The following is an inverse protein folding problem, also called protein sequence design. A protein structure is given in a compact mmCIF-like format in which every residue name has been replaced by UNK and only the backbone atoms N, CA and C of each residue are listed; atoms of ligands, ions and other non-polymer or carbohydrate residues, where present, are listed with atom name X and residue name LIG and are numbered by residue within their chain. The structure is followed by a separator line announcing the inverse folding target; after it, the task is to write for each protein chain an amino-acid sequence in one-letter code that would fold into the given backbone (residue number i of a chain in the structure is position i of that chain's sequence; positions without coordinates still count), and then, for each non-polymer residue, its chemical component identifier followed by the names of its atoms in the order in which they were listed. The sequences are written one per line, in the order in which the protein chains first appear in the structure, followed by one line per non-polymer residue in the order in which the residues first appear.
data_IF_484388990726
#
_entry.id   IF_484388990726
#
_cell.length_a   1.000
_cell.length_b   1.000
_cell.length_c   1.000
_cell.angle_alpha   90.00
_cell.angle_beta   90.00
_cell.angle_gamma   90.00
#
_symmetry.space_group_name_H-M   'P 1'
#
loop_
_entity.id
_entity.type
_entity.pdbx_description
1 polymer ?
#
# COMPACT_ATOMS: atom_id res chain seq x y z
N UNK A 1 20.60 -25.50 15.47
CA UNK A 1 19.59 -24.49 15.16
C UNK A 1 20.20 -23.54 13.39
N UNK A 2 19.90 -24.05 12.61
CA UNK A 2 20.59 -23.64 11.41
C UNK A 2 19.90 -21.95 11.51
N UNK A 3 21.41 -21.34 11.48
CA UNK A 3 21.19 -19.54 11.49
C UNK A 3 20.32 -19.20 10.31
N UNK A 4 19.05 -18.64 10.58
CA UNK A 4 18.43 -17.52 9.25
C UNK A 4 19.52 -16.90 8.91
N UNK A 5 19.65 -17.11 7.49
CA UNK A 5 20.72 -15.95 6.63
C UNK A 5 19.94 -14.90 6.79
N UNK A 6 20.46 -13.63 6.59
CA UNK A 6 19.84 -12.44 6.42
C UNK A 6 19.22 -12.63 5.43
N UNK A 7 18.11 -12.10 4.80
CA UNK A 7 17.33 -12.53 3.54
C UNK A 7 17.21 -10.92 3.04
N UNK A 8 16.36 -10.74 1.84
CA UNK A 8 15.75 -9.26 1.66
C UNK A 8 14.25 -9.47 1.77
N UNK A 9 13.70 -8.34 2.03
CA UNK A 9 12.27 -8.53 2.29
C UNK A 9 11.47 -7.52 1.48
N UNK A 10 10.10 -7.81 1.19
CA UNK A 10 9.31 -6.21 0.43
C UNK A 10 8.24 -6.58 1.32
N UNK A 11 7.37 -5.31 2.15
CA UNK A 11 6.51 -4.87 3.12
C UNK A 11 5.82 -3.86 2.71
N UNK A 12 4.35 -4.23 2.99
CA UNK A 12 3.63 -3.04 2.93
C UNK A 12 2.40 -3.07 4.34
N UNK A 13 1.52 -2.39 4.17
CA UNK A 13 0.27 -2.39 5.81
C UNK A 13 -0.25 -3.89 5.39
N UNK A 14 0.08 -4.89 5.00
CA UNK A 14 -0.73 -6.09 5.13
C UNK A 14 0.30 -7.04 5.81
N UNK A 15 1.97 -6.52 6.17
CA UNK A 15 2.38 -6.72 7.52
C UNK A 15 2.50 -6.45 8.92
N UNK A 16 1.26 -5.27 8.59
CA UNK A 16 0.74 -4.99 10.19
C UNK A 16 1.91 -4.12 10.85
N UNK A 17 1.99 -4.35 11.97
CA UNK A 17 3.44 -3.95 13.39
C UNK A 17 4.65 -5.01 12.98
N UNK A 18 5.43 -4.15 12.32
CA UNK A 18 6.72 -4.93 12.11
C UNK A 18 7.89 -4.05 13.03
N UNK A 19 8.72 -4.68 14.08
CA UNK A 19 9.37 -4.79 15.30
C UNK A 19 10.83 -4.52 14.47
N UNK A 20 11.05 -3.40 14.06
CA UNK A 20 11.97 -2.85 12.79
C UNK A 20 13.25 -3.38 13.58
N UNK A 21 13.51 -2.78 15.32
CA UNK A 21 14.77 -3.47 15.87
C UNK A 21 15.01 -4.83 15.72
N UNK A 22 14.31 -5.85 16.02
CA UNK A 22 14.56 -7.36 15.87
C UNK A 22 14.86 -7.72 14.80
N UNK A 23 14.02 -7.34 13.20
CA UNK A 23 13.93 -6.89 11.88
C UNK A 23 15.57 -7.08 11.42
N UNK A 24 16.37 -5.98 11.81
CA UNK A 24 17.08 -5.22 11.58
C UNK A 24 18.52 -6.65 11.50
N UNK A 25 18.26 -7.40 12.19
CA UNK A 25 19.75 -8.61 12.40
C UNK A 25 19.38 -9.52 11.50
N UNK A 26 18.34 -10.03 10.88
CA UNK A 26 17.87 -11.13 10.32
C UNK A 26 17.42 -10.62 8.28
N UNK A 27 17.68 -9.45 8.11
CA UNK A 27 17.56 -8.68 6.46
C UNK A 27 18.82 -8.08 6.39
N UNK A 28 19.18 -8.07 4.82
CA UNK A 28 20.08 -6.88 4.53
C UNK A 28 19.52 -5.58 3.86
N UNK A 29 18.48 -5.74 4.12
CA UNK A 29 17.26 -4.44 2.95
C UNK A 29 16.23 -5.24 3.17
N UNK A 30 15.15 -3.72 2.97
CA UNK A 30 13.58 -3.64 3.14
C UNK A 30 13.19 -2.96 1.61
N UNK A 31 12.54 -3.27 0.62
CA UNK A 31 11.20 -2.95 -0.09
C UNK A 31 10.30 -2.54 0.19
N UNK A 32 9.93 -1.23 0.40
CA UNK A 32 8.87 -0.78 1.14
C UNK A 32 7.64 -0.30 0.42
N UNK A 33 6.44 -0.68 0.39
CA UNK A 33 5.35 0.12 -0.35
C UNK A 33 4.55 1.14 0.29
N UNK A 34 4.38 2.15 -0.83
CA UNK A 34 4.76 3.57 -0.30
C UNK A 34 3.04 3.47 -0.72
N UNK A 35 2.93 3.33 -2.60
CA UNK A 35 1.28 3.69 -2.64
C UNK A 35 0.75 2.42 -3.68
N UNK A 36 -0.20 2.11 -4.13
CA UNK A 36 -1.13 1.62 -5.07
C UNK A 36 -1.72 2.45 -5.97
N UNK A 37 -1.55 2.77 -6.95
CA UNK A 37 -2.11 3.97 -7.68
C UNK A 37 -1.96 5.44 -6.89
N UNK A 38 -3.23 5.43 -6.98
CA UNK A 38 -3.80 7.11 -5.78
C UNK A 38 -3.66 6.88 -4.20
N UNK A 39 -3.69 5.59 -4.00
CA UNK A 39 -3.80 5.26 -2.83
C UNK A 39 -2.11 5.04 -1.95
N UNK A 40 -2.24 5.39 -0.53
CA UNK A 40 -0.62 5.78 -0.13
C UNK A 40 -1.15 4.59 1.13
N UNK A 41 0.18 3.55 0.96
CA UNK A 41 -0.16 2.44 1.75
C UNK A 41 -0.54 3.39 4.21
N UNK A 42 -0.73 2.65 4.31
CA UNK A 42 -1.21 2.86 5.73
C UNK A 42 0.13 3.19 6.58
N UNK A 43 1.36 2.26 5.82
CA UNK A 43 2.07 1.93 6.70
C UNK A 43 3.61 2.22 6.18
N UNK A 44 3.45 2.83 5.23
CA UNK A 44 4.62 3.61 4.53
C UNK A 44 5.55 4.18 5.15
N UNK A 45 4.85 5.25 5.97
CA UNK A 45 5.59 6.27 6.75
C UNK A 45 6.36 5.69 8.13
N UNK A 46 5.28 4.93 8.44
CA UNK A 46 5.69 3.69 9.68
C UNK A 46 7.07 3.35 9.46
N UNK A 47 7.44 2.50 8.42
CA UNK A 47 8.11 1.82 7.92
C UNK A 47 9.31 2.33 7.44
N UNK A 48 9.32 3.56 6.60
CA UNK A 48 10.37 4.40 6.21
C UNK A 48 10.99 4.97 7.49
N UNK A 49 10.02 5.40 8.89
CA UNK A 49 11.14 5.64 9.58
C UNK A 49 11.98 5.32 10.32
N UNK A 50 10.94 3.94 10.73
CA UNK A 50 11.97 2.51 11.48
C UNK A 50 13.12 2.74 10.30
N UNK A 51 13.10 2.25 9.24
CA UNK A 51 14.73 2.31 8.28
C UNK A 51 15.27 3.25 8.57
N UNK A 52 14.95 4.69 8.62
CA UNK A 52 15.71 5.48 8.41
C UNK A 52 16.43 5.40 9.98
N UNK A 53 15.72 5.54 10.84
CA UNK A 53 16.19 5.44 12.39
C UNK A 53 17.23 4.43 12.55
N UNK A 54 16.80 3.19 12.16
CA UNK A 54 18.03 2.00 11.96
C UNK A 54 18.91 1.62 11.39
N UNK A 55 18.99 2.97 10.32
CA UNK A 55 20.12 2.58 9.38
C UNK A 55 20.33 1.38 8.46
N UNK A 56 18.62 0.67 8.66
CA UNK A 56 18.34 -0.23 7.55
C UNK A 56 18.55 -0.07 6.26
N UNK A 57 19.16 -0.60 4.92
CA UNK A 57 19.10 0.24 3.98
C UNK A 57 17.42 -0.50 3.20
N UNK A 58 16.80 0.61 2.00
CA UNK A 58 15.41 0.08 2.22
C UNK A 58 15.21 1.04 1.01
N UNK A 59 14.62 0.74 -0.73
CA UNK A 59 13.87 0.70 -1.45
C UNK A 59 12.54 1.21 -0.95
N UNK A 60 11.60 1.96 -2.00
CA UNK A 60 10.25 1.76 -1.67
C UNK A 60 9.80 1.30 -3.52
N UNK A 61 8.67 0.91 -3.29
CA UNK A 61 7.74 0.87 -4.72
C UNK A 61 6.41 1.52 -4.60
N UNK A 62 6.02 1.51 -5.69
CA UNK A 62 4.75 2.14 -6.01
C UNK A 62 3.93 0.57 -7.04
N UNK A 63 2.90 -0.07 -6.30
CA UNK A 63 2.19 -0.74 -7.51
C UNK A 63 1.75 0.02 -8.17
N UNK A 64 1.85 -0.23 -10.13
CA UNK A 64 1.71 0.25 -10.75
C UNK A 64 0.07 0.31 -11.68
N UNK A 65 -0.67 1.23 -11.83
CA UNK A 65 -2.17 1.74 -11.71
C UNK A 65 -1.95 2.45 -13.28
N UNK A 66 -1.12 2.43 -14.53
CA UNK A 66 -1.05 2.63 -15.46
C UNK A 66 -1.28 4.39 -15.40
N UNK A 67 -0.87 5.33 -14.59
CA UNK A 67 -0.44 6.63 -14.46
C UNK A 67 0.04 7.50 -14.97
N UNK A 68 1.37 6.68 -15.63
CA UNK A 68 2.63 7.08 -16.26
C UNK A 68 3.56 7.95 -15.25
N UNK A 69 4.21 8.48 -16.00
CA UNK A 69 5.38 10.02 -15.23
C UNK A 69 4.30 10.71 -14.27
N UNK A 70 3.03 10.79 -13.49
CA UNK A 70 2.05 11.48 -12.55
C UNK A 70 2.25 10.22 -11.96
N UNK A 71 1.93 9.20 -11.66
CA UNK A 71 2.38 8.18 -11.18
C UNK A 71 3.70 8.35 -9.93
N UNK A 72 4.31 8.30 -11.24
CA UNK A 72 6.15 7.97 -10.76
C UNK A 72 6.31 9.24 -9.99
N UNK A 73 5.76 10.57 -10.48
CA UNK A 73 6.07 11.53 -9.40
C UNK A 73 5.54 11.68 -8.16
N UNK A 74 4.25 11.36 -8.14
CA UNK A 74 3.45 10.69 -6.37
C UNK A 74 4.63 10.20 -5.99
N UNK A 75 4.87 8.72 -6.28
CA UNK A 75 5.73 7.92 -5.50
C UNK A 75 7.15 8.55 -5.18
N UNK A 76 7.83 9.36 -5.54
CA UNK A 76 8.52 10.42 -5.38
C UNK A 76 8.13 11.16 -4.24
N UNK A 77 7.33 12.03 -5.03
CA UNK A 77 6.96 13.25 -3.84
C UNK A 77 6.55 13.04 -2.44
N UNK A 78 5.63 11.75 -2.47
CA UNK A 78 5.42 10.41 -0.96
C UNK A 78 6.75 10.61 -0.14
N UNK A 79 7.25 9.32 -0.57
CA UNK A 79 8.54 9.25 -0.40
C UNK A 79 9.45 10.07 0.64
N UNK A 80 9.38 11.41 -0.24
CA UNK A 80 9.95 12.70 0.48
C UNK A 80 9.24 12.88 1.73
N UNK A 81 7.96 13.19 1.43
CA UNK A 81 6.84 13.22 2.39
C UNK A 81 7.00 12.47 3.70
N UNK A 82 6.88 11.47 3.57
CA UNK A 82 6.97 10.32 4.96
C UNK A 82 8.57 10.39 5.04
N UNK A 83 9.22 11.23 5.51
CA UNK A 83 10.84 11.37 5.31
C UNK A 83 11.81 10.19 5.02
N UNK A 84 11.10 10.03 3.72
CA UNK A 84 12.39 8.69 2.88
C UNK A 84 13.73 9.99 2.73
N UNK A 85 14.46 10.57 3.57
CA UNK A 85 16.05 11.55 3.12
C UNK A 85 16.70 10.10 2.29
N UNK A 86 17.17 9.17 3.23
CA UNK A 86 17.86 8.51 2.60
C UNK A 86 17.55 6.76 1.49
N UNK A 87 16.29 6.70 1.17
CA UNK A 87 15.70 5.86 0.56
C UNK A 87 16.85 5.68 -0.97
N UNK A 88 17.44 4.08 -0.79
CA UNK A 88 18.19 3.87 -1.99
C UNK A 88 17.47 3.98 -3.33
N UNK A 89 16.51 3.67 -4.06
CA UNK A 89 15.59 3.84 -5.11
C UNK A 89 14.36 3.75 -4.78
N UNK A 90 13.50 3.61 -6.32
CA UNK A 90 12.07 3.56 -5.99
C UNK A 90 12.13 2.37 -7.46
N UNK A 91 11.21 2.09 -6.57
CA UNK A 91 10.68 0.64 -7.98
C UNK A 91 9.52 0.68 -8.09
N UNK A 92 9.02 0.38 -9.82
CA UNK A 92 7.95 0.60 -10.40
C UNK A 92 7.29 -1.11 -10.40
N UNK A 93 6.22 -1.45 -9.32
CA UNK A 93 5.52 -2.38 -9.55
C UNK A 93 4.77 -2.94 -10.69
N UNK A 94 4.70 -3.87 -11.56
CA UNK A 94 4.24 -4.32 -13.02
C UNK A 94 3.21 -5.40 -12.40
N UNK A 95 2.32 -5.67 -12.56
CA UNK A 95 1.41 -6.98 -12.20
C UNK A 95 0.20 -6.84 -12.64
N UNK A 96 -0.01 -5.56 -13.43
CA UNK A 96 -1.59 -5.80 -13.89
C UNK A 96 -1.23 -5.74 -15.69
N UNK A 97 -1.93 -6.63 -16.52
CA UNK A 97 -2.16 -6.91 -17.99
C UNK A 97 -2.76 -5.78 -18.68
N UNK A 98 -2.09 -5.62 -19.23
CA UNK A 98 -3.06 -4.35 -20.68
C UNK A 98 -2.38 -3.24 -20.52
N UNK A 99 -1.30 -2.93 -19.62
CA UNK A 99 -0.72 -1.93 -18.96
C UNK A 99 0.04 -1.17 -20.14
N UNK A 100 0.02 0.24 -20.32
CA UNK A 100 0.83 0.93 -21.54
C UNK A 100 2.20 0.56 -21.22
N UNK A 101 2.79 -0.15 -21.93
CA UNK A 101 4.66 -0.05 -22.08
C UNK A 101 5.31 1.14 -22.36
N UNK A 102 4.51 2.00 -22.56
CA UNK A 102 5.15 3.58 -22.83
C UNK A 102 4.73 4.60 -22.27
N UNK A 103 3.36 4.07 -21.03
CA UNK A 103 3.49 4.53 -20.09
C UNK A 103 4.23 4.14 -18.91
N UNK A 104 4.82 2.79 -18.76
CA UNK A 104 5.53 2.19 -17.98
C UNK A 104 6.84 2.87 -18.08
N UNK A 105 7.51 3.06 -19.53
CA UNK A 105 8.59 3.55 -19.61
C UNK A 105 8.70 5.08 -19.49
N UNK A 106 7.74 6.30 -19.30
CA UNK A 106 7.50 7.57 -19.31
C UNK A 106 7.66 7.48 -17.08
N UNK A 107 7.54 6.70 -16.43
CA UNK A 107 7.54 6.33 -14.68
C UNK A 107 8.99 6.23 -14.65
N UNK A 108 9.74 5.29 -15.34
CA UNK A 108 10.94 4.50 -15.37
C UNK A 108 11.75 6.03 -15.65
N UNK A 109 11.72 6.66 -16.48
CA UNK A 109 12.32 8.03 -16.74
C UNK A 109 12.10 9.06 -15.39
N UNK A 110 11.12 9.13 -15.08
CA UNK A 110 10.86 10.37 -14.32
C UNK A 110 11.16 9.52 -12.55
N UNK A 111 11.53 8.13 -12.65
CA UNK A 111 11.97 7.67 -11.14
C UNK A 111 13.40 7.82 -11.60
N UNK A 112 14.03 7.74 -12.51
CA UNK A 112 15.64 8.07 -12.98
C UNK A 112 15.81 9.44 -13.08
N UNK A 113 14.91 10.46 -12.65
CA UNK A 113 15.44 12.12 -12.44
C UNK A 113 15.49 12.38 -11.59
N UNK A 114 15.12 11.30 -10.42
CA UNK A 114 15.70 11.22 -8.94
C UNK A 114 17.03 10.91 -8.54
N UNK A 115 18.07 10.56 -9.65
CA UNK A 115 19.51 10.07 -9.20
C UNK A 115 19.68 8.89 -8.85
N UNK A 116 18.99 8.44 -7.87
CA UNK A 116 18.31 7.06 -7.15
C UNK A 116 18.49 6.02 -8.19
N UNK A 117 18.41 4.59 -7.39
CA UNK A 117 18.30 3.52 -8.14
C UNK A 117 17.31 3.42 -8.34
N UNK A 118 16.92 2.60 -9.53
CA UNK A 118 15.46 2.67 -10.73
C UNK A 118 15.53 0.81 -10.51
N UNK A 119 14.30 0.52 -9.87
CA UNK A 119 13.75 -1.15 -10.21
C UNK A 119 12.42 -1.11 -11.18
N UNK A 120 12.32 -2.23 -11.69
CA UNK A 120 10.86 -2.46 -11.77
C UNK A 120 11.06 -4.05 -11.17
N UNK A 121 9.57 -4.56 -10.95
CA UNK A 121 9.49 -5.69 -10.49
C UNK A 121 8.06 -5.72 -11.57
N UNK A 122 8.16 -7.12 -12.30
CA UNK A 122 7.56 -7.52 -13.27
C UNK A 122 7.09 -8.95 -12.64
N UNK A 123 5.68 -9.45 -13.16
CA UNK A 123 4.74 -10.33 -12.69
C UNK A 123 5.02 -11.42 -13.92
N UNK A 124 5.75 -13.22 -13.00
CA UNK A 124 6.49 -13.69 -14.16
C UNK A 124 5.84 -14.10 -15.50
N UNK A 125 4.46 -14.14 -15.40
CA UNK A 125 3.22 -14.14 -16.52
C UNK A 125 2.99 -13.33 -17.47
N UNK A 126 3.62 -11.79 -16.58
CA UNK A 126 3.01 -10.43 -17.81
C UNK A 126 4.41 -10.30 -18.38
N UNK A 127 5.99 -11.14 -18.44
CA UNK A 127 7.07 -10.66 -18.97
C UNK A 127 7.09 -10.39 -20.67
N UNK A 128 6.10 -11.03 -21.44
CA UNK A 128 6.41 -11.51 -22.85
C UNK A 128 5.59 -10.38 -23.33
N UNK A 129 4.29 -9.66 -22.45
CA UNK A 129 3.90 -8.78 -22.77
C UNK A 129 4.46 -7.52 -22.22
N UNK A 130 5.22 -7.74 -21.59
CA UNK A 130 6.05 -6.01 -20.97
C UNK A 130 7.95 -6.82 -21.40
N UNK A 131 8.07 -6.79 -22.77
CA UNK A 131 9.35 -7.24 -23.00
C UNK A 131 9.95 -5.77 -23.76
N UNK A 132 9.23 -4.65 -23.96
CA UNK A 132 9.57 -3.16 -24.39
C UNK A 132 9.81 -2.33 -23.12
N UNK A 133 9.52 -2.76 -21.92
CA UNK A 133 10.20 -2.12 -20.60
C UNK A 133 11.69 -1.72 -21.26
N UNK A 134 12.10 -0.49 -20.34
CA UNK A 134 13.41 0.07 -20.38
C UNK A 134 14.00 0.91 -19.87
N UNK A 135 14.74 1.14 -19.64
CA UNK A 135 15.52 2.29 -18.75
C UNK A 135 15.86 2.14 -17.36
N UNK A 136 14.90 0.91 -16.89
CA UNK A 136 15.24 0.40 -15.29
C UNK A 136 16.80 -0.15 -14.97
N UNK A 137 17.38 0.19 -14.00
CA UNK A 137 19.08 0.07 -13.63
C UNK A 137 19.07 -1.87 -12.81
N UNK A 138 18.01 -2.09 -12.92
CA UNK A 138 17.73 -3.39 -12.10
C UNK A 138 16.13 -4.33 -11.93
N UNK A 139 16.22 -5.31 -12.63
CA UNK A 139 14.82 -6.16 -12.47
C UNK A 139 14.46 -7.28 -11.54
N UNK A 140 13.41 -7.32 -10.81
CA UNK A 140 12.50 -8.18 -10.21
C UNK A 140 11.40 -8.78 -10.48
N UNK A 141 11.91 -10.63 -10.21
CA UNK A 141 10.81 -11.16 -10.70
C UNK A 141 10.20 -12.38 -9.64
N UNK A 142 9.25 -12.11 -9.64
CA UNK A 142 8.81 -13.58 -8.57
C UNK A 142 8.56 -15.03 -9.48
N UNK A 143 8.87 -15.73 -8.22
CA UNK A 143 8.68 -17.25 -8.68
C UNK A 143 8.77 -18.31 -7.55
N UNK A 144 7.59 -18.72 -6.94
CA UNK A 144 7.79 -19.23 -5.65
C UNK A 144 7.27 -20.97 -6.05
N UNK A 145 7.30 -20.94 -6.79
CA UNK A 145 7.64 -22.50 -6.56
C UNK A 145 6.42 -23.34 -5.90
N UNK A 146 6.60 -24.22 -4.83
CA UNK A 146 6.28 -24.50 -3.61
C UNK A 146 5.48 -23.78 -2.70
N UNK A 147 6.55 -22.49 -2.50
CA UNK A 147 5.86 -21.12 -1.82
C UNK A 147 5.54 -21.74 -0.34
N UNK A 148 6.57 -22.45 0.28
CA UNK A 148 6.81 -22.55 1.79
C UNK A 148 7.76 -21.70 2.66
N UNK A 149 8.14 -21.32 2.35
CA UNK A 149 9.10 -19.90 2.58
C UNK A 149 10.75 -20.37 2.33
N UNK A 150 10.71 -21.54 1.41
CA UNK A 150 11.97 -21.48 0.73
C UNK A 150 11.95 -21.38 -0.30
N UNK A 151 13.46 -20.66 -0.39
CA UNK A 151 13.86 -20.85 -2.11
C UNK A 151 14.48 -22.14 -2.82
N UNK A 152 13.25 -22.33 -3.99
CA UNK A 152 13.52 -23.54 -4.46
C UNK A 152 13.96 -23.44 -5.75
N UNK A 153 13.10 -22.86 -6.99
CA UNK A 153 13.66 -22.60 -8.65
C UNK A 153 13.20 -21.01 -8.64
N UNK A 154 14.81 -20.79 -9.46
CA UNK A 154 14.97 -19.32 -9.26
C UNK A 154 14.20 -19.06 -11.03
N UNK A 155 13.96 -17.56 -11.39
CA UNK A 155 13.39 -17.57 -12.67
C UNK A 155 13.88 -18.11 -13.74
N UNK A 156 13.39 -18.60 -15.04
CA UNK A 156 14.26 -18.85 -15.53
C UNK A 156 14.82 -17.96 -16.94
N UNK A 157 14.39 -16.73 -16.65
CA UNK A 157 14.89 -15.43 -17.18
C UNK A 157 15.54 -14.41 -16.11
N UNK A 158 16.41 -14.05 -16.48
CA UNK A 158 17.33 -12.67 -15.94
C UNK A 158 16.57 -12.14 -15.40
N UNK A 159 16.85 -11.96 -14.08
CA UNK A 159 16.75 -10.88 -13.31
C UNK A 159 17.30 -10.48 -12.13
N UNK A 160 17.67 -9.37 -11.43
CA UNK A 160 18.64 -9.50 -10.41
C UNK A 160 18.16 -9.61 -9.24
N UNK A 161 16.89 -9.85 -8.66
CA UNK A 161 16.08 -9.70 -7.71
C UNK A 161 15.03 -10.72 -8.19
N UNK A 162 15.23 -11.65 -7.20
CA UNK A 162 13.98 -13.03 -7.13
C UNK A 162 13.40 -13.01 -5.89
N UNK A 163 12.00 -12.19 -5.88
CA UNK A 163 11.01 -13.14 -4.76
C UNK A 163 10.64 -14.51 -5.22
N UNK A 164 11.35 -15.43 -4.09
CA UNK A 164 11.39 -16.89 -3.76
C UNK A 164 9.86 -17.13 -3.32
N UNK A 165 9.17 -16.17 -2.17
CA UNK A 165 8.46 -16.65 -1.28
C UNK A 165 7.02 -16.29 -0.98
N UNK A 166 6.20 -16.12 -0.54
CA UNK A 166 5.47 -15.21 0.14
C UNK A 166 4.99 -15.36 1.47
N UNK A 167 5.68 -16.63 1.29
CA UNK A 167 5.36 -17.53 2.69
C UNK A 167 6.24 -17.17 3.91
N UNK A 168 7.36 -16.42 3.38
CA UNK A 168 8.50 -16.31 4.33
C UNK A 168 8.31 -15.94 6.32
N UNK A 169 9.19 -16.12 6.95
CA UNK A 169 8.83 -16.04 8.02
C UNK A 169 10.71 -15.19 8.43
N UNK A 170 10.36 -14.04 9.16
CA UNK A 170 11.22 -13.13 9.72
C UNK A 170 11.40 -12.81 10.96
N UNK A 171 12.16 -12.54 11.96
CA UNK A 171 11.78 -12.49 13.24
C UNK A 171 11.51 -10.68 13.11
N UNK A 172 10.56 -10.38 13.82
CA UNK A 172 9.95 -9.56 14.76
C UNK A 172 9.14 -8.85 13.19
N UNK A 173 8.13 -9.83 12.40
CA UNK A 173 6.94 -9.91 11.71
C UNK A 173 5.96 -10.78 11.94
N UNK A 174 4.89 -10.52 12.45
CA UNK A 174 4.33 -11.29 12.89
C UNK A 174 2.92 -12.04 11.63
N UNK A 175 4.07 -13.09 10.87
CA UNK A 175 2.90 -13.28 9.75
C UNK A 175 3.83 -13.59 8.35
N UNK A 176 3.50 -13.78 7.56
CA UNK A 176 4.63 -14.05 6.16
C UNK A 176 4.61 -12.55 5.86
N UNK A 177 5.71 -13.10 5.04
CA UNK A 177 6.50 -11.77 4.59
C UNK A 177 6.88 -12.55 3.23
N UNK A 178 7.14 -11.44 2.13
CA UNK A 178 7.86 -11.84 0.91
C UNK A 178 8.91 -11.69 1.18
N UNK A 179 9.59 -12.68 1.06
CA UNK A 179 11.58 -12.95 0.77
C UNK A 179 11.65 -12.87 -0.71
N UNK A 180 13.00 -12.53 -0.79
CA UNK A 180 13.98 -12.01 -1.90
C UNK A 180 15.30 -13.11 -1.96
N UNK A 181 16.12 -13.49 -2.99
CA UNK A 181 17.17 -13.55 -2.99
C UNK A 181 17.87 -13.18 -4.23
N UNK A 182 19.26 -12.63 -4.53
CA UNK A 182 20.11 -11.83 -5.35
C UNK A 182 20.04 -13.32 -6.69
N UNK A 183 19.73 -12.78 -7.93
CA UNK A 183 19.73 -13.82 -8.56
C UNK A 183 20.38 -13.18 -9.63
N UNK A 184 20.84 -11.98 -9.96
CA UNK A 184 21.84 -11.48 -11.39
C UNK A 184 23.17 -11.38 -10.82
N UNK A 185 23.28 -10.79 -12.16
CA UNK A 185 24.88 -10.13 -11.53
C UNK A 185 25.07 -8.52 -10.50
N UNK A 186 23.82 -8.11 -10.49
CA UNK A 186 24.20 -7.20 -9.33
C UNK A 186 24.06 -7.71 -7.82
N UNK A 187 25.57 -7.30 -7.13
CA UNK A 187 25.88 -7.83 -5.96
C UNK A 187 25.19 -7.08 -4.80
N UNK A 188 25.41 -7.59 -3.45
CA UNK A 188 24.71 -6.79 -2.34
C UNK A 188 25.08 -5.83 -2.28
N UNK A 189 26.43 -5.20 -2.69
CA UNK A 189 26.98 -3.86 -2.25
C UNK A 189 26.02 -3.06 -3.05
N UNK A 190 25.99 -3.16 -4.38
CA UNK A 190 25.50 -2.05 -5.23
C UNK A 190 24.03 -2.06 -4.79
N UNK A 191 23.19 -3.18 -3.91
CA UNK A 191 22.22 -2.56 -3.11
C UNK A 191 21.93 -2.03 -2.27
N UNK A 192 22.80 -1.90 -1.39
CA UNK A 192 23.16 -1.28 -0.26
C UNK A 192 23.90 -0.48 -0.22
N UNK A 193 25.19 -0.38 -1.02
CA UNK A 193 25.88 0.84 -0.67
C UNK A 193 25.35 2.38 -0.77
N UNK A 194 26.28 2.85 -0.28
CA UNK A 194 25.57 4.61 0.35
C UNK A 194 24.75 4.96 1.38
N UNK A 195 24.06 3.54 1.70
CA UNK A 195 23.52 4.02 2.80
C UNK A 195 24.93 4.04 3.55
N UNK A 196 24.92 5.31 3.76
CA UNK A 196 26.06 5.92 5.23
C UNK A 196 25.18 6.03 6.23
N UNK A 197 25.88 4.71 7.21
CA UNK A 197 25.74 4.74 8.64
C UNK A 197 24.90 5.99 8.44
N UNK A 198 24.09 6.87 9.32
CA UNK A 198 23.51 8.30 9.90
C UNK A 198 24.51 8.44 10.96
N UNK A 199 25.69 9.00 10.46
CA UNK A 199 26.27 10.15 11.37
C UNK A 199 24.71 10.41 12.08
N UNK A 200 24.91 10.84 13.42
CA UNK A 200 23.38 11.31 14.20
C UNK A 200 23.86 12.77 13.58
N UNK A 201 22.22 12.97 12.41
CA UNK A 201 22.41 14.09 11.66
C UNK A 201 22.26 15.05 13.06
N UNK A 202 23.05 16.49 13.27
CA UNK A 202 22.43 17.01 14.40
C UNK A 202 21.26 17.37 14.39
N UNK A 203 20.36 17.00 15.47
CA UNK A 203 18.72 17.02 15.11
C UNK A 203 18.97 18.63 14.48
N UNK A 204 17.81 18.11 13.58
CA UNK A 204 17.43 20.11 13.25
C UNK A 204 16.42 20.70 14.16
N UNK A 205 16.93 21.58 14.63
CA UNK A 205 16.52 23.12 15.33
C UNK A 205 15.15 23.24 15.47
N UNK A 206 14.29 22.63 16.53
CA UNK A 206 12.75 23.54 15.55
C UNK A 206 13.38 24.87 15.80
N UNK A 207 12.45 25.65 14.95
CA UNK A 207 12.34 26.96 14.84
C UNK A 207 11.38 27.40 15.97
N UNK A 208 11.34 27.92 17.10
CA UNK A 208 10.73 28.08 18.42
C UNK A 208 9.69 29.02 18.48
N UNK A 209 10.12 29.75 17.28
CA UNK A 209 8.72 30.75 17.34
C UNK A 209 7.20 29.81 16.51
N UNK A 210 7.33 29.03 15.88
CA UNK A 210 6.66 27.97 15.54
C UNK A 210 5.15 27.32 16.79
N UNK A 211 3.90 27.99 16.44
CA UNK A 211 2.66 27.48 17.18
C UNK A 211 2.78 26.28 17.51
N UNK A 212 2.49 25.79 18.83
CA UNK A 212 2.57 24.48 19.87
C UNK A 212 2.03 23.49 18.80
N UNK A 213 0.96 23.46 17.82
CA UNK A 213 0.58 22.47 17.58
C UNK A 213 1.49 21.98 16.15
N UNK A 214 1.94 22.85 15.60
CA UNK A 214 2.22 22.77 14.42
C UNK A 214 4.06 21.73 14.92
N UNK A 215 4.49 22.11 16.01
CA UNK A 215 5.40 21.48 16.53
C UNK A 215 5.34 19.99 16.84
N UNK A 216 3.76 19.91 17.96
CA UNK A 216 3.42 18.67 18.09
C UNK A 216 3.01 17.74 16.72
N UNK A 217 2.87 18.10 15.90
CA UNK A 217 2.14 17.81 14.48
C UNK A 217 3.44 17.66 14.09
N UNK A 218 4.70 18.16 14.25
CA UNK A 218 6.13 17.51 13.74
C UNK A 218 7.07 16.53 13.91
N UNK A 219 6.62 16.67 15.66
CA UNK A 219 6.87 15.55 16.45
C UNK A 219 5.91 14.24 16.17
N UNK A 220 4.73 14.09 16.26
CA UNK A 220 3.88 13.02 15.54
C UNK A 220 4.41 12.65 14.95
N UNK A 221 5.06 13.17 13.44
CA UNK A 221 5.35 12.88 12.18
C UNK A 221 7.08 12.58 11.77
N UNK A 222 7.58 12.46 13.20
CA UNK A 222 8.78 12.05 12.70
C UNK A 222 9.89 12.84 13.17
N UNK A 223 9.59 14.27 12.62
CA UNK A 223 10.40 15.37 12.12
C UNK A 223 11.86 15.29 13.40
N UNK A 224 11.29 15.62 14.63
CA UNK A 224 12.39 15.41 15.53
C UNK A 224 12.95 14.53 16.15
N UNK A 225 12.45 13.18 15.39
CA UNK A 225 13.29 12.01 15.93
C UNK A 225 12.71 11.25 17.67
N UNK A 226 13.72 10.77 18.52
CA UNK A 226 13.05 10.21 19.98
C UNK A 226 14.12 10.52 20.55
N UNK A 227 13.51 10.43 21.86
CA UNK A 227 14.90 10.78 22.92
C UNK A 227 15.37 11.95 23.43
N UNK A 228 16.82 11.49 23.32
CA UNK A 228 17.66 12.68 23.49
C UNK A 228 17.82 13.57 22.25
N UNK A 229 17.55 12.99 20.89
CA UNK A 229 17.25 13.26 19.63
C UNK A 229 16.52 14.81 19.88
N UNK A 230 15.17 14.34 20.28
CA UNK A 230 14.07 15.13 19.86
C UNK A 230 14.46 16.37 21.25
N UNK A 231 14.83 16.21 22.18
CA UNK A 231 15.10 16.95 23.51
C UNK A 231 15.98 17.71 22.75
N UNK A 232 16.96 17.47 22.16
CA UNK A 232 18.13 18.95 21.37
C UNK A 232 17.34 19.45 20.40
N UNK A 233 16.34 19.01 19.71
CA UNK A 233 15.30 19.50 18.55
C UNK A 233 15.18 20.69 19.26
N UNK A 234 14.16 20.21 19.89
CA UNK A 234 13.07 21.07 20.49
C UNK A 234 13.45 22.08 21.41
N UNK A 235 15.09 21.94 22.27
CA UNK A 235 15.61 22.66 23.51
C UNK A 235 14.90 23.50 24.15
N UNK A 236 14.27 24.44 24.77
CA UNK A 236 13.50 24.95 25.60
C UNK A 236 11.94 24.54 25.64
N UNK A 237 11.40 24.63 24.20
CA UNK A 237 10.17 24.32 23.89
C UNK A 237 10.04 22.73 23.88
N UNK A 238 11.34 21.81 24.82
CA UNK A 238 10.48 20.29 24.63
C UNK A 238 9.92 19.82 25.74
N UNK A 239 10.10 20.76 26.93
CA UNK A 239 9.00 20.03 28.04
C UNK A 239 7.49 20.27 27.61
N UNK A 240 6.85 21.57 27.27
CA UNK A 240 5.64 21.88 26.56
C UNK A 240 4.91 21.04 25.83
N UNK A 241 6.00 20.64 24.59
CA UNK A 241 6.11 20.18 23.05
C UNK A 241 5.31 18.73 23.46
N UNK A 242 6.37 17.95 24.22
CA UNK A 242 6.08 16.53 25.19
C UNK A 242 4.59 16.71 25.69
N UNK A 243 4.33 17.42 26.57
CA UNK A 243 3.50 17.32 27.53
C UNK A 243 2.20 17.18 26.82
N UNK A 244 1.80 18.21 25.25
CA UNK A 244 1.33 18.27 24.38
C UNK A 244 0.89 16.91 23.50
N UNK A 245 2.22 16.01 23.10
CA UNK A 245 2.10 15.47 22.50
C UNK A 245 1.58 14.14 23.07
N UNK A 246 1.96 14.20 24.62
CA UNK A 246 1.35 13.04 25.33
C UNK A 246 -0.35 13.43 25.34
N UNK A 247 -0.49 14.45 25.62
CA UNK A 247 -1.97 14.76 26.03
C UNK A 247 -3.02 14.53 24.42
N UNK A 248 -2.46 14.95 23.31
CA UNK A 248 -3.02 14.10 22.09
C UNK A 248 -3.34 12.41 22.32
N UNK A 249 -1.85 12.24 22.72
CA UNK A 249 -2.22 10.53 22.29
C UNK A 249 -2.80 10.07 23.80
N UNK A 250 -3.46 10.49 24.80
CA UNK A 250 -4.13 9.90 26.72
C UNK A 250 -5.49 10.50 26.10
N UNK A 251 -5.00 11.96 25.58
CA UNK A 251 -7.05 12.62 26.08
C UNK A 251 -7.54 11.64 25.84
N UNK A 252 -9.26 11.94 26.44
CA UNK A 252 -10.22 11.45 25.49
C UNK A 252 -11.18 12.23 24.25
N UNK A 253 -11.19 11.93 23.27
CA UNK A 253 -11.87 12.24 22.20
C UNK A 253 -12.73 13.68 22.25
N UNK A 254 -13.57 13.56 23.27
CA UNK A 254 -14.54 14.81 23.35
C UNK A 254 -13.64 15.82 23.82
N UNK A 255 -12.63 15.14 25.03
CA UNK A 255 -12.14 16.67 25.00
C UNK A 255 -11.01 17.69 23.89
N UNK A 256 -10.33 16.09 23.29
CA UNK A 256 -9.64 17.08 22.37
C UNK A 256 -10.54 17.73 21.43
N UNK A 257 -12.06 17.09 20.75
CA UNK A 257 -12.91 17.87 20.37
C UNK A 257 -13.23 19.63 21.06
N UNK A 258 -13.42 19.12 22.03
CA UNK A 258 -13.47 20.80 22.86
C UNK A 258 -11.96 21.75 22.18
N UNK A 259 -11.16 20.95 22.21
CA UNK A 259 -10.11 21.56 22.01
C UNK A 259 -9.82 22.12 20.65
N UNK A 260 -10.26 21.29 19.69
CA UNK A 260 -9.96 21.57 17.85
C UNK A 260 -11.24 22.85 18.15
N UNK A 261 -12.26 22.79 18.65
CA UNK A 261 -13.56 23.84 18.65
C UNK A 261 -13.03 24.94 18.90
N UNK A 262 -12.50 25.23 20.23
CA UNK A 262 -11.72 26.36 20.71
C UNK A 262 -10.34 26.39 19.90
N UNK A 263 -9.83 25.78 18.66
CA UNK A 263 -9.00 26.49 17.44
C UNK A 263 -7.53 25.90 18.32
N UNK A 264 -7.51 25.11 19.17
CA UNK A 264 -5.65 24.88 19.82
C UNK A 264 -4.93 24.19 19.26
N UNK A 265 -5.92 23.52 18.14
CA UNK A 265 -5.22 22.36 17.10
C UNK A 265 -4.85 23.08 15.54
N UNK A 266 -5.20 23.72 15.13
CA UNK A 266 -5.16 24.56 14.43
C UNK A 266 -6.05 24.39 13.56
N UNK A 267 -5.93 24.24 11.64
CA UNK A 267 -6.81 24.70 11.11
C UNK A 267 -6.24 23.37 9.89
N UNK A 268 -7.61 22.55 9.20
CA UNK A 268 -7.03 21.83 7.62
C UNK A 268 -5.77 21.05 7.77
N UNK A 269 -4.90 20.90 7.20
CA UNK A 269 -3.86 19.96 7.35
C UNK A 269 -2.84 20.17 8.41
N UNK A 270 -2.59 21.22 8.89
CA UNK A 270 -2.07 21.41 10.61
C UNK A 270 -2.84 20.62 11.78
N UNK A 271 -4.15 21.06 11.71
CA UNK A 271 -4.99 20.18 12.44
C UNK A 271 -4.90 18.79 12.11
N UNK A 272 -5.03 18.24 11.40
CA UNK A 272 -4.40 16.94 11.08
C UNK A 272 -2.78 16.18 11.31
N UNK A 273 -1.86 16.74 11.14
CA UNK A 273 -0.50 16.45 11.42
C UNK A 273 -0.73 16.70 13.03
N UNK A 274 -1.13 17.56 13.39
CA UNK A 274 -1.28 18.07 14.92
C UNK A 274 -2.01 16.75 16.29
N UNK A 275 -2.91 16.33 14.89
CA UNK A 275 -3.72 15.37 16.28
C UNK A 275 -3.44 14.21 15.80
N UNK A 276 -2.76 13.28 14.56
CA UNK A 276 -2.12 12.74 14.04
C UNK A 276 -2.96 11.32 13.72
N UNK A 277 -3.01 10.22 14.14
CA UNK A 277 -3.46 9.10 14.33
C UNK A 277 -4.72 9.39 14.90
N UNK A 278 -5.53 9.94 16.22
CA UNK A 278 -6.61 10.45 16.57
C UNK A 278 -7.44 11.92 15.37
N UNK A 279 -6.89 12.06 14.79
CA UNK A 279 -7.51 13.60 13.88
C UNK A 279 -8.90 12.46 13.64
N UNK A 280 -9.26 11.11 12.60
CA UNK A 280 -10.50 11.00 11.97
C UNK A 280 -11.34 10.52 13.32
N UNK A 281 -11.12 9.43 14.37
CA UNK A 281 -12.07 9.82 15.45
C UNK A 281 -12.46 11.17 16.07
N UNK A 282 -11.53 12.45 16.25
CA UNK A 282 -11.61 13.57 17.35
C UNK A 282 -12.72 14.16 15.93
N UNK A 283 -12.71 14.30 14.54
CA UNK A 283 -13.30 14.62 13.46
C UNK A 283 -14.64 14.46 13.32
N UNK A 284 -14.75 12.96 13.82
CA UNK A 284 -15.80 12.26 13.61
C UNK A 284 -16.73 13.02 14.75
N UNK A 285 -16.12 12.70 16.06
CA UNK A 285 -17.08 13.80 17.55
C UNK A 285 -17.70 14.93 17.36
N UNK A 286 -16.79 15.55 16.52
CA UNK A 286 -16.99 16.72 15.81
C UNK A 286 -18.35 17.56 14.87
N UNK A 287 -17.82 16.18 13.98
CA UNK A 287 -19.16 16.44 13.05
C UNK A 287 -20.19 15.43 13.48
N UNK A 288 -20.45 14.84 14.72
CA UNK A 288 -21.39 14.16 15.51
C UNK A 288 -22.15 15.23 16.25
N UNK A 289 -21.32 15.92 16.81
CA UNK A 289 -21.99 17.21 18.17
C UNK A 289 -22.35 18.74 16.79
N UNK A 290 -22.07 18.48 15.68
CA UNK A 290 -22.44 19.63 14.51
C UNK A 290 -23.65 19.09 13.65
N UNK A 291 -24.48 18.00 14.41
CA UNK A 291 -25.06 17.47 13.60
C UNK A 291 -24.99 17.25 12.39
N UNK A 292 -23.70 16.65 11.79
CA UNK A 292 -22.81 16.53 10.49
C UNK A 292 -22.52 14.76 10.69
N UNK A 293 -23.11 13.60 11.68
CA UNK A 293 -22.48 12.73 11.30
C UNK A 293 -22.60 11.93 10.14
N UNK A 294 -21.84 11.15 9.62
CA UNK A 294 -22.15 10.62 8.48
C UNK A 294 -23.34 10.07 8.65
N UNK A 295 -24.69 9.80 7.65
CA UNK A 295 -25.67 8.80 7.79
C UNK A 295 -24.95 7.29 7.99
N UNK A 296 -25.84 6.46 8.43
CA UNK A 296 -25.62 5.67 8.30
C UNK A 296 -25.92 4.63 6.87
N UNK A 297 -25.16 3.80 6.42
CA UNK A 297 -25.55 2.84 4.98
C UNK A 297 -26.79 2.55 5.02
N UNK A 298 -27.59 2.06 6.36
CA UNK A 298 -28.91 2.44 5.98
C UNK A 298 -29.73 3.56 5.30
N UNK A 299 -29.37 4.13 5.91
CA UNK A 299 -30.46 5.48 6.10
C UNK A 299 -30.21 6.06 4.75
N UNK A 300 -28.80 5.95 4.49
CA UNK A 300 -28.45 6.31 2.81
C UNK A 300 -28.49 5.31 1.75
N UNK A 301 -29.11 4.37 1.83
CA UNK A 301 -30.18 3.11 1.18
C UNK A 301 -31.22 3.53 0.87
N UNK A 302 -32.04 4.25 2.19
CA UNK A 302 -33.23 4.80 1.81
C UNK A 302 -33.44 6.13 1.15
N UNK A 303 -32.29 7.00 1.22
CA UNK A 303 -32.04 7.69 0.28
C UNK A 303 -31.92 7.41 -1.75
N UNK A 304 -31.14 6.16 -1.43
CA UNK A 304 -31.07 5.75 -2.70
C UNK A 304 -32.21 5.46 -3.31
N UNK A 305 -33.24 4.58 -3.00
CA UNK A 305 -34.38 4.71 -3.21
C UNK A 305 -34.89 5.56 -3.13
N UNK A 306 -35.24 6.35 -2.34
CA UNK A 306 -35.93 7.78 -2.70
C UNK A 306 -34.98 8.41 -3.89
N UNK A 307 -34.11 8.18 -4.75
CA UNK A 307 -33.94 8.80 -5.85
C UNK A 307 -32.79 9.99 -5.49
N UNK A 308 -32.52 9.76 -4.38
CA UNK A 308 -31.64 11.17 -4.02
C UNK A 308 -29.98 11.53 -4.71
N UNK A 309 -29.92 10.01 -4.88
CA UNK A 309 -28.05 9.42 -5.44
C UNK A 309 -28.09 9.42 -6.53
N UNK A 310 -28.79 9.78 -7.82
CA UNK A 310 -28.89 9.60 -9.08
C UNK A 310 -28.56 8.02 -9.18
N UNK A 311 -28.33 7.73 -10.43
CA UNK A 311 -28.10 6.30 -10.68
C UNK A 311 -26.94 6.13 -11.34
N UNK A 312 -26.90 4.60 -11.89
CA UNK A 312 -25.66 3.82 -12.22
C UNK A 312 -24.29 4.55 -12.03
N UNK A 313 -23.23 4.82 -12.33
CA UNK A 313 -21.83 4.87 -11.91
C UNK A 313 -22.32 6.54 -11.79
N UNK A 314 -22.84 7.48 -11.92
CA UNK A 314 -22.94 8.45 -11.23
C UNK A 314 -23.09 8.41 -9.60
N UNK A 315 -24.11 7.33 -9.04
CA UNK A 315 -24.12 6.70 -7.93
C UNK A 315 -23.58 6.54 -7.29
N UNK A 316 -22.65 5.74 -7.99
CA UNK A 316 -21.55 5.03 -7.69
C UNK A 316 -20.39 6.39 -6.70
N UNK A 317 -20.30 7.61 -7.88
CA UNK A 317 -19.37 8.18 -7.97
C UNK A 317 -19.57 9.48 -7.03
N UNK A 318 -20.72 9.37 -6.14
CA UNK A 318 -21.22 10.66 -5.53
C UNK A 318 -21.15 9.71 -4.11
N UNK A 319 -21.70 8.32 -4.07
CA UNK A 319 -21.52 7.37 -2.62
C UNK A 319 -20.01 7.76 -2.17
N UNK A 320 -18.98 7.21 -3.63
CA UNK A 320 -17.84 7.12 -3.04
C UNK A 320 -17.13 8.76 -2.66
N UNK A 321 -17.56 9.58 -3.35
CA UNK A 321 -17.07 10.94 -2.96
C UNK A 321 -17.90 11.61 -1.58
N UNK A 322 -18.54 11.33 -1.20
CA UNK A 322 -19.23 11.39 0.34
C UNK A 322 -18.50 10.39 1.28
N UNK A 323 -17.63 9.42 0.61
CA UNK A 323 -16.77 8.75 1.38
C UNK A 323 -17.81 7.27 1.76
N UNK A 324 -18.77 6.52 1.51
CA UNK A 324 -19.65 5.50 1.07
C UNK A 324 -18.91 4.96 0.56
N UNK A 325 -19.30 3.15 0.83
CA UNK A 325 -19.03 2.09 -0.06
C UNK A 325 -20.20 1.45 -0.92
N UNK A 326 -19.98 2.18 -2.52
CA UNK A 326 -21.36 1.62 -3.28
C UNK A 326 -21.58 0.47 -3.04
N UNK A 327 -21.12 -0.39 -2.98
CA UNK A 327 -21.47 -2.02 -3.26
C UNK A 327 -21.89 -2.35 -1.50
N UNK A 328 -21.74 -1.92 -0.19
CA UNK A 328 -22.23 -1.95 0.36
C UNK A 328 -23.59 -1.27 0.89
N UNK A 329 -23.92 0.59 0.21
CA UNK A 329 -25.04 0.81 0.14
C UNK A 329 -26.29 -0.21 -0.52
N UNK A 330 -25.42 -0.38 -1.95
CA UNK A 330 -26.57 -1.00 -3.07
C UNK A 330 -26.56 -2.67 -2.25
N UNK A 331 -25.91 -3.24 -1.71
CA UNK A 331 -26.65 -4.49 -0.74
C UNK A 331 -27.65 -3.98 -0.11
N UNK A 332 -27.62 -3.16 0.59
CA UNK A 332 -28.76 -2.73 1.52
C UNK A 332 -29.79 -2.03 0.71
N UNK A 333 -29.67 -1.68 0.04
CA UNK A 333 -30.86 -1.07 -1.35
C UNK A 333 -32.01 -2.57 -1.53
N UNK A 334 -31.05 -3.37 -2.20
CA UNK A 334 -31.18 -4.79 -2.31
C UNK A 334 -32.06 -5.30 -1.58
N UNK A 335 -31.47 -5.44 0.01
CA UNK A 335 -32.24 -6.01 1.20
C UNK A 335 -33.29 -5.39 1.21
N UNK A 336 -33.61 -4.26 1.28
CA UNK A 336 -35.12 -3.22 1.64
C UNK A 336 -36.00 -3.19 0.28
N UNK A 337 -35.46 -3.39 -0.72
CA UNK A 337 -36.41 -4.22 -2.15
C UNK A 337 -36.53 -5.13 -2.20
N UNK A 338 -36.40 -6.30 -1.37
CA UNK A 338 -36.40 -7.73 -1.46
C UNK A 338 -35.67 -8.46 -2.28
N UNK A 339 -34.84 -7.90 -3.06
CA UNK A 339 -34.06 -8.81 -4.31
C UNK A 339 -32.83 -9.28 -3.97
N UNK A 340 -33.36 -10.87 -3.92
CA UNK A 340 -33.02 -11.74 -3.01
C UNK A 340 -31.27 -11.93 -4.31
N UNK A 341 -30.29 -11.89 -3.46
CA UNK A 341 -28.79 -12.04 -4.18
C UNK A 341 -29.14 -13.08 -5.27
N UNK A 342 -28.76 -13.02 -6.67
CA UNK A 342 -28.18 -13.64 -7.78
C UNK A 342 -27.41 -14.82 -6.87
N UNK A 343 -27.78 -15.69 -6.58
CA UNK A 343 -26.87 -16.94 -6.08
C UNK A 343 -25.69 -16.99 -7.57
N UNK A 344 -24.83 -16.61 -7.91
CA UNK A 344 -23.91 -16.77 -8.70
C UNK A 344 -23.21 -18.39 -8.70
N UNK A 345 -24.22 -19.55 -9.62
CA UNK A 345 -23.84 -20.61 -9.35
C UNK A 345 -22.60 -20.33 -10.15
N UNK A 346 -21.33 -21.23 -9.64
CA UNK A 346 -20.02 -21.47 -10.41
C UNK A 346 -19.75 -23.01 -10.21
N UNK A 347 -18.86 -23.26 -11.57
CA UNK A 347 -18.81 -24.68 -11.42
C UNK A 347 -17.30 -24.53 -11.69
N UNK A 348 -16.16 -25.20 -10.69
CA UNK A 348 -15.04 -25.31 -10.58
C UNK A 348 -14.54 -26.32 -11.62
N UNK A 349 -13.73 -26.08 -12.31
CA UNK A 349 -13.01 -26.51 -13.73
C UNK A 349 -11.62 -27.55 -12.92
N UNK A 350 -12.59 -29.00 -13.01
CA UNK A 350 -11.45 -30.06 -12.92
C UNK A 350 -10.59 -30.62 -14.58
N UNK A 351 -9.17 -31.50 -14.02
CA UNK A 351 -8.22 -31.95 -14.86
C UNK A 351 -9.70 -32.22 -16.10
N UNK A 352 -9.47 -32.03 -17.41
CA UNK A 352 -9.88 -32.86 -18.34
C UNK A 352 -11.01 -32.12 -19.07
N UNK A 353 -11.46 -31.44 -17.97
CA UNK A 353 -13.00 -30.55 -18.73
C UNK A 353 -12.23 -29.63 -19.63
N UNK A 354 -13.47 -29.57 -20.55
CA UNK A 354 -13.82 -28.42 -22.02
C UNK A 354 -14.79 -27.38 -21.74
N UNK A 355 -14.91 -26.00 -22.23
CA UNK A 355 -15.74 -25.27 -21.75
C UNK A 355 -17.24 -25.68 -22.16
N UNK A 356 -16.66 -26.34 -23.15
CA UNK A 356 -18.29 -26.72 -23.94
C UNK A 356 -18.70 -27.81 -23.40
N UNK A 357 -18.01 -28.72 -22.20
CA UNK A 357 -18.01 -29.93 -21.53
C UNK A 357 -19.05 -29.51 -20.34
N UNK A 358 -19.03 -28.19 -19.74
CA UNK A 358 -18.76 -27.57 -18.78
C UNK A 358 -20.44 -26.89 -19.06
N UNK A 359 -20.66 -26.00 -20.63
CA UNK A 359 -21.59 -25.51 -20.39
C UNK A 359 -22.52 -26.65 -20.58
N UNK A 360 -23.29 -27.84 -21.27
CA UNK A 360 -23.44 -29.09 -20.89
C UNK A 360 -24.05 -29.07 -20.03
N UNK A 361 -23.17 -29.35 -18.74
CA UNK A 361 -23.28 -29.65 -17.42
C UNK A 361 -23.96 -28.53 -16.38
N UNK A 362 -23.68 -27.41 -16.85
CA UNK A 362 -24.33 -26.27 -15.93
C UNK A 362 -25.64 -25.93 -16.55
N UNK A 363 -26.38 -26.34 -17.83
CA UNK A 363 -27.34 -25.77 -18.50
C UNK A 363 -27.46 -25.29 -19.26
N UNK A 364 -25.96 -25.05 -19.72
CA UNK A 364 -26.21 -24.08 -20.83
C UNK A 364 -26.26 -24.43 -22.62
N UNK A 365 -26.47 -26.11 -22.42
CA UNK A 365 -26.58 -26.64 -23.97
C UNK A 365 -25.38 -26.11 -24.80
N UNK A 366 -25.51 -25.96 -25.71
CA UNK A 366 -24.10 -25.85 -26.86
C UNK A 366 -24.09 -24.64 -26.91
N UNK A 367 -24.10 -23.83 -25.76
CA UNK A 367 -23.83 -22.02 -25.97
C UNK A 367 -22.90 -21.87 -25.02
N UNK A 368 -21.44 -22.44 -25.31
CA UNK A 368 -20.22 -22.28 -24.45
C UNK A 368 -19.43 -21.16 -24.90
N UNK A 369 -19.98 -20.21 -26.10
CA UNK A 369 -19.21 -19.20 -25.88
C UNK A 369 -20.32 -18.27 -25.21
N UNK A 370 -21.55 -18.25 -25.07
CA UNK A 370 -22.37 -17.41 -24.47
C UNK A 370 -21.47 -17.74 -22.90
N UNK A 371 -21.13 -18.72 -22.03
CA UNK A 371 -20.62 -18.92 -21.20
C UNK A 371 -19.26 -18.34 -20.95
N UNK A 372 -18.43 -18.50 -22.38
CA UNK A 372 -17.16 -18.23 -22.41
C UNK A 372 -16.88 -16.17 -22.02
N UNK A 373 -18.33 -15.54 -22.90
CA UNK A 373 -17.98 -14.04 -22.78
C UNK A 373 -18.67 -13.86 -21.16
N UNK A 374 -19.68 -14.48 -20.82
CA UNK A 374 -19.82 -13.95 -19.32
C UNK A 374 -18.87 -14.35 -18.10
N UNK A 375 -18.24 -15.38 -18.42
CA UNK A 375 -16.83 -15.48 -17.43
C UNK A 375 -15.19 -14.46 -18.21
N UNK A 376 -15.69 -13.77 -19.23
CA UNK A 376 -14.50 -13.08 -19.96
C UNK A 376 -13.28 -13.82 -20.34
N UNK A 377 -13.63 -14.90 -20.68
CA UNK A 377 -12.61 -16.29 -20.95
C UNK A 377 -12.77 -15.94 -22.69
N UNK A 378 -11.44 -15.47 -23.31
CA UNK A 378 -11.46 -14.97 -24.38
C UNK A 378 -10.95 -16.21 -25.49
N UNK A 379 -9.96 -17.39 -25.12
CA UNK A 379 -9.97 -18.48 -25.85
C UNK A 379 -10.66 -19.37 -24.75
N UNK A 380 -11.20 -20.19 -25.36
CA UNK A 380 -11.89 -21.28 -24.68
C UNK A 380 -11.57 -22.31 -24.65
N UNK A 381 -10.34 -22.76 -25.21
CA UNK A 381 -9.61 -24.05 -25.27
C UNK A 381 -8.22 -23.81 -23.96
N UNK A 382 -8.51 -22.55 -23.35
CA UNK A 382 -8.06 -22.36 -22.01
C UNK A 382 -8.24 -22.17 -21.10
N UNK A 383 -8.74 -22.83 -20.24
CA UNK A 383 -9.54 -23.20 -18.94
C UNK A 383 -8.38 -24.29 -18.16
N UNK A 384 -8.50 -23.92 -17.19
CA UNK A 384 -7.31 -24.53 -16.28
C UNK A 384 -8.20 -25.09 -14.82
N UNK A 385 -7.80 -26.23 -14.56
CA UNK A 385 -7.99 -26.86 -13.06
C UNK A 385 -8.19 -26.12 -11.42
N UNK A 386 -9.47 -25.92 -10.87
CA UNK A 386 -9.47 -24.87 -10.08
C UNK A 386 -10.09 -23.61 -10.77
N UNK A 387 -10.06 -23.21 -11.92
CA UNK A 387 -10.54 -21.98 -12.52
C UNK A 387 -12.15 -22.01 -12.12
N UNK A 388 -12.98 -20.86 -11.41
CA UNK A 388 -14.50 -20.75 -11.51
C UNK A 388 -15.58 -20.66 -12.56
N UNK A 389 -16.27 -20.95 -13.19
CA UNK A 389 -17.21 -20.70 -14.12
C UNK A 389 -18.50 -20.52 -13.85
N UNK A 390 -18.61 -19.38 -13.73
CA UNK A 390 -20.44 -18.43 -13.30
C UNK A 390 -21.34 -18.89 -14.13
N UNK A 391 -22.35 -19.56 -13.85
CA UNK A 391 -23.79 -19.88 -15.11
C UNK A 391 -24.97 -19.38 -14.51
#
# INVERSE_FOLDING_TARGET
MAGILPTIIDVSEFQGGIAWATCKGSIHFAIIRVQDGTYQDARAGRNIAECERLGIPYYVYGFYRNGGAVEAARLVSRTKALGGAHVRGHVLDVEVSGQSVAGINSAIATLNQTGRDTGVYIANHLRSQYAGIKGQKWTWIPTYGVNDGAAHTPPRHYCDLWQFTSAGRVPGIGGNVDCNALNGKRDLASFTAGAKPVEPQKPEQADPSLPLHVLVGNVLSGMYGNGENRKASLGSRYAEVQEAVNHVCAAKVSALADEVLAGKWGNGDERKRALGTRYDEVQAEINRRAGLSKKSVDAVADEVIAGKWGSGQDRRNRLSAAGYDPDAVQAKVNAKLGVKPVERRCYVVKSGDTLSGIAKKVGWGANWAGLANKNGISNPNRIFAGQKIYY
#
